data_IF_339151784762
#
_entry.id   IF_339151784762
#
_cell.length_a   1.000
_cell.length_b   1.000
_cell.length_c   1.000
_cell.angle_alpha   90.00
_cell.angle_beta   90.00
_cell.angle_gamma   90.00
#
_symmetry.space_group_name_H-M   'P 1'
#
loop_
_entity.id
_entity.type
_entity.pdbx_description
1 polymer ?
#
# COMPACT_ATOMS: atom_id res chain seq x y z
N UNK A 1 -4.61 -19.22 -22.64
CA UNK A 1 -5.55 -18.84 -21.44
C UNK A 1 -6.06 -17.19 -22.01
N UNK A 2 -6.98 -16.67 -22.01
CA UNK A 2 -7.43 -15.28 -22.01
C UNK A 2 -7.12 -14.90 -20.77
N UNK A 3 -6.54 -13.70 -20.51
CA UNK A 3 -6.25 -13.37 -19.28
C UNK A 3 -7.54 -12.48 -18.84
N UNK A 4 -7.70 -13.04 -17.49
CA UNK A 4 -8.76 -12.29 -16.87
C UNK A 4 -8.40 -11.18 -16.66
N UNK A 5 -8.76 -9.96 -16.83
CA UNK A 5 -8.55 -8.76 -16.28
C UNK A 5 -8.68 -8.98 -14.24
N UNK A 6 -7.13 -8.32 -13.95
CA UNK A 6 -7.23 -8.13 -12.48
C UNK A 6 -8.57 -7.85 -11.72
N UNK A 7 -9.26 -6.77 -12.21
CA UNK A 7 -10.16 -5.72 -11.50
C UNK A 7 -11.41 -7.04 -11.42
N UNK A 8 -11.75 -7.95 -12.49
CA UNK A 8 -12.79 -9.17 -12.09
C UNK A 8 -11.99 -10.40 -11.34
N UNK A 9 -10.57 -10.93 -10.86
CA UNK A 9 -10.43 -11.14 -10.22
C UNK A 9 -10.35 -11.20 -8.65
N UNK A 10 -10.34 -9.40 -8.41
CA UNK A 10 -10.52 -9.19 -7.17
C UNK A 10 -12.24 -8.78 -6.93
N UNK A 11 -12.93 -8.40 -7.64
CA UNK A 11 -14.68 -8.40 -7.77
C UNK A 11 -14.99 -10.25 -7.25
N UNK A 12 -14.15 -11.05 -7.71
CA UNK A 12 -14.62 -12.26 -7.86
C UNK A 12 -14.50 -12.64 -6.29
N UNK A 13 -12.99 -12.17 -5.64
CA UNK A 13 -12.57 -12.32 -4.15
C UNK A 13 -13.68 -11.33 -3.00
N UNK A 14 -13.57 -10.41 -3.40
CA UNK A 14 -14.51 -9.54 -2.56
C UNK A 14 -15.71 -9.68 -2.57
N UNK A 15 -16.25 -9.86 -3.61
CA UNK A 15 -17.76 -10.63 -4.31
C UNK A 15 -18.74 -11.49 -2.90
N UNK A 16 -17.16 -12.49 -2.83
CA UNK A 16 -17.97 -13.63 -1.98
C UNK A 16 -17.91 -14.95 -3.03
N UNK A 17 -17.76 -14.79 -4.56
CA UNK A 17 -17.62 -16.09 -4.83
C UNK A 17 -16.18 -16.82 -4.67
N UNK A 18 -14.80 -16.48 -4.35
CA UNK A 18 -13.55 -16.79 -3.86
C UNK A 18 -13.81 -16.10 -2.37
N UNK A 19 -14.57 -17.45 -1.23
CA UNK A 19 -14.00 -17.16 0.22
C UNK A 19 -12.72 -17.55 0.52
N UNK A 20 -11.85 -16.68 0.69
CA UNK A 20 -9.99 -16.77 1.33
C UNK A 20 -10.33 -17.44 2.45
N UNK A 21 -10.33 -18.65 2.67
CA UNK A 21 -10.49 -19.40 4.02
C UNK A 21 -9.67 -18.51 4.86
N UNK A 22 -10.28 -17.56 5.87
CA UNK A 22 -9.65 -16.77 6.58
C UNK A 22 -9.36 -18.09 8.40
N UNK A 23 -7.91 -18.29 7.93
CA UNK A 23 -7.87 -19.31 9.31
C UNK A 23 -7.55 -18.54 10.07
N UNK A 24 -8.74 -18.39 11.49
CA UNK A 24 -8.57 -17.83 12.61
C UNK A 24 -7.51 -17.99 13.15
N UNK A 25 -6.86 -17.14 13.51
CA UNK A 25 -5.37 -17.66 14.81
C UNK A 25 -6.00 -18.12 15.57
N UNK A 26 -4.76 -19.53 15.61
CA UNK A 26 -5.59 -20.70 16.99
C UNK A 26 -4.35 -20.88 17.89
N UNK A 27 -4.74 -20.95 19.17
CA UNK A 27 -3.55 -20.66 20.38
C UNK A 27 -3.07 -19.71 20.89
N UNK A 28 -1.66 -19.74 20.99
CA UNK A 28 -1.20 -18.53 22.05
C UNK A 28 -1.64 -17.18 21.35
N UNK A 29 -1.49 -17.03 20.34
CA UNK A 29 -1.82 -16.30 18.80
C UNK A 29 -3.19 -15.58 19.33
N UNK A 30 -3.84 -16.32 19.35
CA UNK A 30 -5.77 -16.16 19.37
C UNK A 30 -5.79 -15.73 21.07
N UNK A 31 -5.00 -15.94 22.12
CA UNK A 31 -4.94 -15.67 23.55
C UNK A 31 -4.14 -14.33 23.66
N UNK A 32 -2.87 -14.06 22.98
CA UNK A 32 -2.56 -12.87 23.20
C UNK A 32 -3.40 -11.78 22.53
N UNK A 33 -4.12 -12.04 21.01
CA UNK A 33 -4.91 -10.98 20.59
C UNK A 33 -6.31 -10.73 21.54
N UNK A 34 -6.28 -11.79 22.02
CA UNK A 34 -7.80 -11.42 23.16
C UNK A 34 -7.20 -10.75 24.48
N UNK A 35 -6.31 -10.98 24.98
CA UNK A 35 -5.70 -9.85 26.11
C UNK A 35 -5.37 -8.23 25.43
N UNK A 36 -4.83 -8.76 24.45
CA UNK A 36 -3.96 -7.46 24.43
C UNK A 36 -4.62 -6.78 22.76
N UNK A 37 -5.79 -7.45 22.38
CA UNK A 37 -6.57 -6.38 21.19
C UNK A 37 -7.04 -5.10 21.39
N UNK A 38 -7.02 -4.84 22.42
CA UNK A 38 -7.49 -3.44 23.06
C UNK A 38 -6.42 -2.23 22.67
N UNK A 39 -4.84 -3.03 23.08
CA UNK A 39 -4.05 -2.47 22.73
C UNK A 39 -3.20 -2.58 20.81
N UNK A 40 -4.08 -2.89 20.05
CA UNK A 40 -4.02 -2.82 18.49
C UNK A 40 -4.21 -2.10 18.01
N UNK A 41 -3.61 -1.32 17.21
CA UNK A 41 -3.23 -0.24 16.37
C UNK A 41 -4.22 -0.79 15.10
N UNK A 42 -5.12 -0.14 14.46
CA UNK A 42 -5.78 -1.20 13.14
C UNK A 42 -4.73 -0.19 12.03
N UNK A 43 -4.64 -0.64 11.10
CA UNK A 43 -4.07 0.15 9.73
C UNK A 43 -4.14 1.25 9.38
N UNK A 44 -5.81 1.50 9.51
CA UNK A 44 -6.10 3.12 9.10
C UNK A 44 -5.56 4.02 10.21
N UNK A 45 -5.93 3.63 11.43
CA UNK A 45 -5.75 4.43 12.68
C UNK A 45 -4.28 4.79 12.72
N UNK A 46 -3.08 4.21 11.95
CA UNK A 46 -1.88 3.91 12.24
C UNK A 46 -1.96 4.94 10.84
N UNK A 47 -2.11 4.91 10.23
CA UNK A 47 -2.16 5.79 8.78
C UNK A 47 -2.52 6.95 9.29
N UNK A 48 -3.60 7.24 9.73
CA UNK A 48 -4.31 8.75 10.39
C UNK A 48 -3.10 9.39 11.36
N UNK A 49 -3.19 8.47 12.05
CA UNK A 49 -1.89 9.44 13.04
C UNK A 49 -0.60 9.57 12.38
N UNK A 50 -0.52 9.48 11.21
CA UNK A 50 0.78 10.03 10.18
C UNK A 50 0.59 11.04 9.44
N UNK A 51 -0.92 10.95 9.32
CA UNK A 51 -1.05 12.25 8.28
C UNK A 51 -1.36 13.56 8.69
N UNK A 52 -1.46 14.57 8.40
CA UNK A 52 -1.80 16.19 9.11
C UNK A 52 -2.58 16.67 7.46
N UNK A 53 -3.38 17.70 8.37
CA UNK A 53 -4.90 18.39 7.65
C UNK A 53 -4.43 18.82 6.09
N UNK A 54 -4.94 19.22 5.03
CA UNK A 54 -4.63 19.07 3.94
C UNK A 54 -5.79 19.80 2.78
N UNK A 55 -5.44 20.12 1.38
CA UNK A 55 -6.26 20.20 1.03
C UNK A 55 -6.91 18.87 0.25
N UNK A 56 -5.82 17.94 -0.31
CA UNK A 56 -6.47 17.19 -1.04
C UNK A 56 -6.00 15.82 -0.84
N UNK A 57 -6.18 14.80 -0.84
CA UNK A 57 -5.74 13.47 -0.16
C UNK A 57 -5.99 12.34 -0.92
N UNK A 58 -5.46 11.35 -1.92
CA UNK A 58 -5.26 10.89 -2.48
C UNK A 58 -5.51 9.28 -2.00
N UNK A 59 -6.35 8.49 -1.67
CA UNK A 59 -5.99 6.89 -1.23
C UNK A 59 -5.99 5.66 -2.26
N UNK A 60 -4.78 5.16 -2.85
CA UNK A 60 -4.94 4.38 -3.48
C UNK A 60 -5.15 2.71 -2.95
N UNK A 61 -5.54 1.94 -3.90
CA UNK A 61 -6.16 0.98 -3.59
C UNK A 61 -7.32 1.58 -2.31
N UNK A 62 -8.24 2.46 -2.30
CA UNK A 62 -9.46 2.43 -1.28
C UNK A 62 -9.85 1.83 -0.70
N UNK A 63 -10.18 0.48 -1.23
CA UNK A 63 -11.41 -0.19 -1.09
C UNK A 63 -12.77 0.24 -0.93
N UNK A 64 -13.12 -0.38 0.48
CA UNK A 64 -14.26 -0.22 1.09
C UNK A 64 -14.31 1.42 1.19
N UNK A 65 -13.56 2.12 1.03
CA UNK A 65 -13.38 3.87 1.90
C UNK A 65 -12.93 4.13 3.35
N UNK A 66 -12.99 3.08 3.99
CA UNK A 66 -12.26 3.35 5.40
C UNK A 66 -12.10 4.62 5.58
N UNK A 67 -10.91 4.29 5.37
CA UNK A 67 -9.82 5.49 5.15
C UNK A 67 -9.90 6.83 4.98
N UNK A 68 -10.46 7.08 3.95
CA UNK A 68 -11.07 8.44 2.95
C UNK A 68 -12.21 9.05 3.95
N UNK A 69 -13.46 7.63 4.62
CA UNK A 69 -13.94 8.25 5.10
C UNK A 69 -13.92 9.22 6.69
N UNK A 70 -12.79 8.30 7.20
CA UNK A 70 -12.14 8.44 8.51
C UNK A 70 -11.27 9.99 8.56
N UNK A 71 -10.24 10.12 7.09
CA UNK A 71 -9.11 11.49 6.65
C UNK A 71 -10.85 12.36 6.56
N UNK A 72 -11.55 12.28 6.23
CA UNK A 72 -12.55 13.03 5.60
C UNK A 72 -12.63 14.37 6.03
N UNK A 73 -12.49 14.62 7.64
CA UNK A 73 -12.16 15.55 8.42
C UNK A 73 -11.01 16.58 8.79
N UNK A 74 -10.07 15.48 8.37
CA UNK A 74 -8.67 16.38 8.15
C UNK A 74 -8.74 17.21 6.44
N UNK A 75 -9.30 16.77 5.22
CA UNK A 75 -9.31 17.52 4.06
C UNK A 75 -10.27 17.91 3.60
N UNK A 76 -9.93 19.30 2.88
CA UNK A 76 -11.60 19.78 1.82
C UNK A 76 -12.11 18.49 0.90
N UNK A 77 -11.14 17.67 0.25
CA UNK A 77 -11.83 16.93 -0.50
C UNK A 77 -10.80 15.22 -0.67
N UNK A 78 -11.08 14.37 -0.68
CA UNK A 78 -10.46 13.36 -0.56
C UNK A 78 -11.09 12.28 -1.68
N UNK A 79 -10.13 11.64 -2.52
CA UNK A 79 -9.71 11.28 -3.57
C UNK A 79 -9.63 9.38 -3.49
N UNK A 80 -10.21 8.39 -3.92
CA UNK A 80 -9.81 7.39 -3.66
C UNK A 80 -10.35 6.54 -5.41
N UNK A 81 -9.30 5.86 -5.46
CA UNK A 81 -8.57 5.02 -6.68
C UNK A 81 -9.13 3.18 -6.41
N UNK A 82 -9.61 2.33 -6.81
CA UNK A 82 -9.39 0.76 -6.40
C UNK A 82 -10.01 0.58 -7.60
N UNK A 83 -9.15 -0.80 -8.36
CA UNK A 83 -9.50 -1.94 -9.57
C UNK A 83 -10.75 -2.47 -8.69
N UNK A 84 -11.39 -2.51 -8.31
CA UNK A 84 -12.87 -3.36 -7.73
C UNK A 84 -14.17 -2.61 -7.69
N UNK A 85 -14.69 -3.05 -8.44
CA UNK A 85 -16.18 -2.18 -8.35
C UNK A 85 -16.87 -2.44 -7.86
N UNK A 86 -16.75 -3.88 -6.67
CA UNK A 86 -18.04 -3.72 -5.86
C UNK A 86 -17.29 -3.45 -4.16
N UNK A 87 -15.73 -3.36 -4.29
CA UNK A 87 -15.25 -2.65 -3.23
C UNK A 87 -15.97 -0.84 -3.67
N UNK A 88 -15.78 -0.65 -4.47
CA UNK A 88 -15.67 0.91 -4.86
C UNK A 88 -17.32 1.16 -4.77
N UNK A 89 -18.85 0.02 -4.66
CA UNK A 89 -19.99 0.42 -4.59
C UNK A 89 -20.19 0.46 -3.25
N UNK A 90 -19.64 -0.38 -2.43
CA UNK A 90 -19.38 -0.31 -0.85
C UNK A 90 -19.48 1.29 -0.93
N UNK A 91 -18.19 1.78 -0.94
CA UNK A 91 -17.91 2.88 -0.44
C UNK A 91 -18.23 3.73 -1.07
N UNK A 92 -18.97 4.07 -2.31
CA UNK A 92 -20.43 5.03 -2.83
C UNK A 92 -21.49 4.87 -1.84
N UNK A 93 -21.98 3.83 -1.28
CA UNK A 93 -22.91 4.00 -0.30
C UNK A 93 -22.47 4.04 0.75
N UNK A 94 -21.39 3.96 2.04
CA UNK A 94 -20.83 4.90 2.55
C UNK A 94 -21.38 6.21 3.06
N UNK A 95 -20.36 6.56 1.93
CA UNK A 95 -20.10 8.38 1.25
C UNK A 95 -21.46 9.25 1.34
N UNK A 96 -22.78 8.26 0.71
CA UNK A 96 -24.09 8.64 0.51
C UNK A 96 -25.13 9.44 1.56
N UNK A 97 -24.10 8.38 3.02
CA UNK A 97 -24.90 8.43 3.94
C UNK A 97 -24.21 9.86 4.89
N UNK A 98 -23.37 10.82 4.20
CA UNK A 98 -22.92 11.43 4.74
C UNK A 98 -23.46 12.69 4.18
N UNK A 99 -22.92 13.86 5.42
CA UNK A 99 -23.23 15.00 4.96
C UNK A 99 -22.25 15.77 4.17
N UNK A 100 -21.40 15.48 3.71
CA UNK A 100 -20.00 15.98 3.07
C UNK A 100 -19.48 14.53 1.97
N UNK A 101 -20.54 14.06 1.90
CA UNK A 101 -20.28 12.98 0.40
C UNK A 101 -19.94 13.63 -0.80
N UNK A 102 -20.26 14.41 -1.08
CA UNK A 102 -20.31 14.98 -2.18
C UNK A 102 -18.50 15.44 -2.66
N UNK A 103 -17.86 15.46 -1.43
CA UNK A 103 -16.59 15.67 -1.46
C UNK A 103 -15.71 14.54 -1.76
N UNK A 104 -15.95 13.12 -1.55
CA UNK A 104 -15.68 11.97 -1.66
C UNK A 104 -16.05 11.69 -2.90
N UNK A 105 -14.37 11.55 -3.88
CA UNK A 105 -14.44 11.07 -5.39
C UNK A 105 -13.57 9.95 -5.26
N UNK A 106 -14.54 9.34 -6.16
CA UNK A 106 -14.37 7.69 -6.05
C UNK A 106 -14.27 7.35 -7.31
N UNK A 107 -13.21 6.63 -7.84
CA UNK A 107 -12.85 6.28 -9.02
C UNK A 107 -12.20 4.91 -9.74
N UNK A 108 -12.96 4.06 -10.53
CA UNK A 108 -12.38 3.08 -10.70
C UNK A 108 -11.62 3.06 -11.94
N UNK A 109 -10.08 2.61 -11.63
CA UNK A 109 -9.41 3.16 -12.46
C UNK A 109 -7.60 1.40 -11.88
N UNK A 110 -7.18 1.26 -12.41
CA UNK A 110 -6.26 0.23 -12.52
C UNK A 110 -4.91 1.63 -12.39
N UNK A 111 -4.70 1.42 -11.49
CA UNK A 111 -3.27 2.29 -11.24
C UNK A 111 -1.67 1.87 -11.97
N UNK A 112 -1.92 0.73 -12.02
CA UNK A 112 -0.54 0.43 -13.01
C UNK A 112 -0.92 0.95 -14.05
N UNK A 113 -1.76 1.09 -14.76
CA UNK A 113 -1.91 1.94 -16.36
C UNK A 113 -1.51 3.57 -16.18
N UNK A 114 -1.44 4.10 -14.66
CA UNK A 114 -0.81 5.83 -14.20
C UNK A 114 -1.74 6.25 -13.64
N UNK A 115 -2.04 7.21 -12.98
CA UNK A 115 -3.04 8.16 -12.42
C UNK A 115 -3.52 9.06 -12.82
N UNK A 116 -4.57 9.23 -12.89
CA UNK A 116 -5.69 10.10 -13.88
C UNK A 116 -5.77 11.85 -13.41
N UNK A 117 -4.40 11.92 -12.96
CA UNK A 117 -4.32 13.07 -12.08
C UNK A 117 -3.13 14.03 -12.74
N UNK A 118 -3.09 15.34 -12.49
CA UNK A 118 -2.18 16.42 -12.80
C UNK A 118 -0.84 16.37 -11.69
N UNK A 119 0.17 16.29 -11.93
CA UNK A 119 1.27 16.73 -11.38
C UNK A 119 1.28 17.88 -10.67
N UNK A 120 1.79 17.06 -9.01
CA UNK A 120 1.41 17.64 -7.55
C UNK A 120 0.20 18.51 -7.80
N UNK A 121 -0.97 17.59 -7.54
CA UNK A 121 -2.37 17.79 -7.13
C UNK A 121 -2.57 17.72 -5.75
N UNK A 122 -1.83 16.58 -5.57
CA UNK A 122 -2.24 16.30 -3.57
C UNK A 122 -1.33 17.07 -2.87
N UNK A 123 -1.67 16.78 -1.98
CA UNK A 123 -0.75 17.29 -0.23
C UNK A 123 -0.36 16.00 0.48
N UNK A 124 -1.12 15.20 0.24
CA UNK A 124 -1.08 13.59 0.84
C UNK A 124 -1.45 12.48 0.08
N UNK A 125 -0.91 11.57 0.04
CA UNK A 125 -1.28 9.72 -0.40
C UNK A 125 -1.25 8.73 0.72
N UNK A 126 -2.11 8.46 0.52
CA UNK A 126 -2.24 7.05 0.98
C UNK A 126 -2.02 5.69 0.16
N UNK A 127 -1.16 4.33 0.73
CA UNK A 127 -1.40 3.37 -0.37
C UNK A 127 -1.11 2.18 0.71
N UNK A 128 -2.27 1.60 1.41
CA UNK A 128 -2.17 0.88 2.59
C UNK A 128 -2.54 -0.29 2.07
N UNK A 129 -1.83 -1.82 2.32
CA UNK A 129 -1.63 -3.17 1.72
C UNK A 129 -1.88 -2.94 0.41
N UNK A 130 -1.43 -2.49 -0.64
CA UNK A 130 -1.65 -2.36 -1.87
C UNK A 130 -0.30 -2.95 -2.80
N UNK A 131 0.69 -2.28 -2.58
CA UNK A 131 2.07 -2.00 -2.69
C UNK A 131 2.71 -3.55 -3.38
N UNK A 132 2.36 -4.41 -2.12
CA UNK A 132 2.69 -5.98 -2.21
C UNK A 132 1.71 -6.80 -3.55
N UNK A 133 0.58 -5.83 -3.97
CA UNK A 133 -0.16 -6.59 -4.76
C UNK A 133 -0.15 -6.48 -6.43
N UNK A 134 0.75 -5.41 -6.51
CA UNK A 134 1.39 -4.59 -7.66
C UNK A 134 2.36 -5.31 -8.65
N UNK A 135 1.96 -5.43 -10.09
CA UNK A 135 2.70 -5.82 -10.60
C UNK A 135 4.18 -4.98 -10.94
N UNK A 136 3.98 -3.74 -10.76
CA UNK A 136 4.97 -2.94 -11.23
C UNK A 136 4.73 -1.96 -10.29
N UNK A 137 5.46 -1.84 -8.77
CA UNK A 137 5.69 -0.94 -7.63
C UNK A 137 6.05 0.07 -7.89
N UNK A 138 7.53 0.32 -8.52
CA UNK A 138 8.21 1.29 -9.06
C UNK A 138 7.57 2.14 -9.70
N UNK A 139 6.97 1.57 -10.93
CA UNK A 139 5.86 2.55 -11.46
C UNK A 139 5.15 3.55 -11.16
N UNK A 140 4.25 2.62 -10.22
CA UNK A 140 2.99 3.17 -9.57
C UNK A 140 3.91 4.15 -8.29
N UNK A 141 4.65 3.83 -7.84
CA UNK A 141 4.98 5.16 -6.66
C UNK A 141 6.21 6.07 -7.36
N UNK A 142 6.47 6.58 -8.93
CA UNK A 142 6.80 7.16 -9.65
C UNK A 142 5.96 7.92 -10.03
N UNK A 143 4.19 7.92 -10.27
CA UNK A 143 3.03 8.10 -10.23
C UNK A 143 2.57 9.10 -9.30
N UNK A 144 2.75 7.70 -8.18
CA UNK A 144 2.41 8.67 -6.74
C UNK A 144 3.21 10.06 -6.62
N UNK A 145 4.60 10.19 -6.79
CA UNK A 145 5.34 11.01 -6.46
C UNK A 145 5.41 12.21 -7.59
N UNK A 146 4.82 12.01 -9.20
CA UNK A 146 4.04 12.79 -9.68
C UNK A 146 3.02 13.59 -9.24
N UNK A 147 1.89 13.09 -9.05
CA UNK A 147 0.79 13.58 -9.06
C UNK A 147 0.54 14.09 -7.17
N UNK A 148 1.83 13.54 -6.06
CA UNK A 148 2.12 14.54 -5.06
C UNK A 148 2.52 15.80 -5.74
N UNK A 149 2.23 17.18 -4.42
CA UNK A 149 3.09 18.12 -4.42
C UNK A 149 4.18 18.07 -3.61
N UNK A 150 5.33 18.69 -3.97
CA UNK A 150 6.22 18.83 -3.53
C UNK A 150 6.29 19.39 -2.07
N UNK A 151 7.13 18.57 -0.99
CA UNK A 151 7.21 18.20 0.10
C UNK A 151 6.05 17.72 0.86
N UNK A 152 4.82 17.22 0.06
CA UNK A 152 3.82 16.20 0.43
C UNK A 152 4.06 15.58 0.25
N UNK A 153 2.77 14.52 1.81
CA UNK A 153 3.50 13.27 2.59
C UNK A 153 2.49 12.04 1.71
N UNK A 154 3.29 11.16 2.13
CA UNK A 154 3.03 9.63 1.22
C UNK A 154 3.45 9.02 2.17
N UNK A 155 1.94 8.17 2.83
CA UNK A 155 2.02 7.37 3.87
C UNK A 155 2.04 5.82 3.24
N UNK A 156 2.82 4.54 3.57
CA UNK A 156 2.69 3.84 3.11
C UNK A 156 2.30 2.44 4.20
N UNK A 157 1.69 1.21 3.88
CA UNK A 157 1.40 0.53 4.52
C UNK A 157 1.83 -1.14 3.79
N UNK A 158 3.22 -1.81 4.05
CA UNK A 158 2.95 -3.15 3.62
C UNK A 158 3.09 -4.12 5.02
N UNK A 159 3.03 -5.40 4.49
CA UNK A 159 3.26 -6.89 5.35
C UNK A 159 4.89 -6.99 5.40
N UNK A 160 5.25 -7.40 6.36
CA UNK A 160 6.94 -6.95 7.03
C UNK A 160 6.75 -9.09 6.73
N UNK A 161 7.61 -9.07 5.80
CA UNK A 161 8.02 -10.68 5.84
C UNK A 161 9.09 -10.89 6.53
N UNK A 162 9.92 -10.35 7.22
CA UNK A 162 11.08 -10.78 8.15
C UNK A 162 10.47 -10.22 9.43
N UNK A 163 9.35 -10.33 9.79
CA UNK A 163 8.44 -10.53 10.83
C UNK A 163 9.22 -11.93 11.75
N UNK A 164 9.20 -12.23 13.27
CA UNK A 164 9.75 -13.33 13.68
C UNK A 164 9.33 -14.25 13.34
N UNK A 165 7.82 -14.64 13.41
CA UNK A 165 7.07 -16.33 13.27
C UNK A 165 7.23 -15.97 11.64
N UNK A 166 7.76 -15.39 10.61
CA UNK A 166 8.24 -15.56 9.46
C UNK A 166 9.33 -16.49 9.39
N UNK A 167 10.54 -15.30 10.52
CA UNK A 167 11.49 -15.97 9.68
C UNK A 167 11.81 -17.49 10.92
N UNK A 168 10.80 -18.05 12.03
CA UNK A 168 10.89 -19.30 12.37
C UNK A 168 10.43 -20.29 11.98
N UNK A 169 9.28 -20.02 10.96
CA UNK A 169 8.51 -20.83 9.74
C UNK A 169 9.82 -20.98 8.49
N UNK A 170 10.24 -19.81 8.56
CA UNK A 170 11.58 -20.44 7.69
C UNK A 170 12.69 -21.19 7.89
N UNK A 171 13.00 -20.93 9.32
CA UNK A 171 14.09 -21.91 9.21
C UNK A 171 13.89 -23.54 9.90
N UNK A 172 12.51 -23.57 9.69
CA UNK A 172 11.35 -24.88 10.16
C UNK A 172 11.47 -25.23 8.88
N UNK A 173 12.15 -25.17 7.64
CA UNK A 173 11.19 -25.24 6.21
C UNK A 173 9.81 -24.96 5.71
N UNK A 174 9.28 -24.18 6.10
CA UNK A 174 8.15 -23.61 6.06
C UNK A 174 7.81 -22.58 5.84
N UNK A 175 6.73 -21.90 4.44
CA UNK A 175 7.36 -21.04 3.97
C UNK A 175 6.69 -19.97 4.84
N UNK A 176 6.89 -18.74 4.40
CA UNK A 176 6.67 -17.41 5.02
C UNK A 176 5.46 -16.98 4.74
N UNK A 177 4.84 -16.43 5.26
CA UNK A 177 3.08 -15.76 5.21
C UNK A 177 3.12 -14.26 5.86
N UNK A 178 2.43 -13.86 4.40
CA UNK A 178 1.73 -12.10 5.06
C UNK A 178 0.29 -11.94 4.66
N UNK A 179 -0.34 -12.66 4.11
CA UNK A 179 -1.34 -12.19 3.19
C UNK A 179 -2.27 -13.54 3.50
N UNK A 180 -3.29 -13.79 2.72
CA UNK A 180 -4.04 -14.89 2.13
C UNK A 180 -2.98 -16.23 2.01
N UNK A 181 -3.44 -17.23 2.79
CA UNK A 181 -2.60 -18.91 2.39
C UNK A 181 -3.74 -19.81 1.78
N UNK A 182 -3.91 -20.12 0.86
CA UNK A 182 -4.22 -21.36 0.45
C UNK A 182 -4.62 -22.66 1.22
N UNK A 183 -5.30 -23.52 1.33
CA UNK A 183 -5.11 -24.74 2.00
C UNK A 183 -3.61 -25.46 1.52
N UNK A 184 -2.96 -25.33 0.40
CA UNK A 184 -1.88 -25.54 0.19
C UNK A 184 -0.61 -24.96 0.89
N UNK A 185 -0.65 -23.78 1.07
CA UNK A 185 -0.18 -22.80 1.73
C UNK A 185 1.10 -21.80 1.46
N UNK A 186 0.62 -21.30 -0.48
CA UNK A 186 0.33 -20.88 -1.39
C UNK A 186 -0.26 -18.74 -1.07
N UNK A 187 0.89 -18.24 -0.96
CA UNK A 187 0.29 -16.86 -0.93
C UNK A 187 0.36 -16.34 -2.25
N UNK A 188 -1.07 -16.32 -3.16
CA UNK A 188 -1.16 -16.01 -4.34
C UNK A 188 -1.64 -14.99 -4.30
N UNK A 189 -2.00 -13.70 -3.96
CA UNK A 189 -2.07 -12.42 -4.28
C UNK A 189 -0.82 -11.68 -3.47
N UNK A 190 0.15 -11.78 -3.23
CA UNK A 190 1.23 -10.57 -2.86
C UNK A 190 2.27 -11.40 -3.82
N UNK A 191 2.96 -10.80 -4.77
CA UNK A 191 3.19 -10.45 -5.91
C UNK A 191 4.91 -10.24 -5.38
N UNK A 192 5.11 -9.44 -4.36
CA UNK A 192 6.19 -8.99 -3.74
C UNK A 192 5.80 -8.77 -2.00
N UNK A 193 7.39 -9.23 -1.60
CA UNK A 193 7.76 -9.01 -0.18
C UNK A 193 8.53 -7.99 0.33
N UNK A 194 7.99 -7.21 1.17
CA UNK A 194 8.41 -6.63 1.88
C UNK A 194 9.15 -6.49 3.39
N UNK A 195 10.83 -5.63 3.49
CA UNK A 195 11.46 -5.65 4.77
C UNK A 195 10.89 -3.95 4.89
N UNK A 196 11.26 -3.61 6.31
CA UNK A 196 11.71 -1.39 6.24
C UNK A 196 12.32 -1.65 5.97
N UNK A 197 13.84 -2.54 5.57
CA UNK A 197 14.90 -1.62 4.50
C UNK A 197 14.76 -1.37 3.34
N UNK A 198 14.22 -2.59 2.48
CA UNK A 198 13.93 -2.84 1.51
C UNK A 198 12.99 -1.49 1.10
N UNK A 199 12.17 -1.26 1.62
CA UNK A 199 10.53 -0.33 1.43
C UNK A 199 11.30 0.75 1.53
N UNK A 200 12.37 1.12 2.41
CA UNK A 200 13.15 2.51 2.87
C UNK A 200 14.26 2.71 1.28
N UNK A 201 14.59 1.77 1.03
CA UNK A 201 15.71 1.68 -0.14
C UNK A 201 14.93 2.27 -1.29
N UNK A 202 13.48 1.65 -1.54
CA UNK A 202 12.98 1.88 -2.74
C UNK A 202 11.89 3.20 -2.63
N UNK A 203 11.24 3.43 -1.77
CA UNK A 203 10.97 4.91 -1.47
C UNK A 203 12.02 6.28 -1.59
N UNK A 204 13.45 6.13 -1.38
CA UNK A 204 14.81 6.95 -1.64
C UNK A 204 14.79 6.56 -2.63
N UNK A 205 15.04 5.30 -3.70
CA UNK A 205 15.10 5.95 -5.45
C UNK A 205 14.17 6.43 -5.95
N UNK A 206 12.43 6.17 -5.37
CA UNK A 206 11.37 7.09 -6.11
C UNK A 206 11.05 8.61 -6.09
N UNK A 207 12.79 9.48 -5.05
CA UNK A 207 12.06 10.62 -4.85
C UNK A 207 11.88 10.87 -3.31
N UNK A 208 11.45 9.88 -2.29
CA UNK A 208 11.18 10.22 -1.38
C UNK A 208 11.77 10.34 -0.44
N UNK A 209 11.94 10.77 0.91
CA UNK A 209 12.46 10.25 2.23
C UNK A 209 11.78 9.97 3.25
N UNK A 210 12.25 9.06 3.90
CA UNK A 210 11.82 8.44 4.54
C UNK A 210 11.81 9.09 6.12
N UNK A 211 10.37 10.32 6.62
CA UNK A 211 10.57 10.57 7.74
C UNK A 211 10.53 10.14 9.28
N UNK A 212 9.52 8.67 8.97
CA UNK A 212 9.00 8.12 10.31
C UNK A 212 9.01 6.63 9.84
N UNK A 213 9.24 6.01 10.77
CA UNK A 213 8.56 4.39 10.59
C UNK A 213 7.75 4.34 11.92
N UNK A 214 6.88 3.22 11.45
CA UNK A 214 5.71 2.83 12.57
C UNK A 214 5.67 1.30 12.03
N UNK A 215 4.45 1.20 12.87
CA UNK A 215 3.73 -0.36 12.93
C UNK A 215 2.64 -0.01 13.18
N UNK A 216 1.44 -1.31 12.68
CA UNK A 216 0.29 -1.77 13.11
C UNK A 216 0.14 -2.79 13.88
N UNK A 217 -1.29 -3.45 14.50
CA UNK A 217 -1.50 -4.28 14.96
C UNK A 217 -1.18 -4.52 16.47
N UNK A 218 -0.93 -5.18 16.95
CA UNK A 218 -0.64 -5.64 18.41
C UNK A 218 0.26 -5.30 19.33
N UNK A 219 0.18 -4.43 20.24
CA UNK A 219 1.43 -3.93 20.65
C UNK A 219 2.13 -3.41 19.70
N UNK A 220 1.50 -2.66 18.90
CA UNK A 220 2.59 -1.78 17.91
C UNK A 220 3.51 -0.18 18.69
N UNK A 221 3.14 0.01 20.20
CA UNK A 221 3.86 1.02 20.67
C UNK A 221 4.95 0.51 21.05
N UNK A 222 5.24 -1.24 21.78
CA UNK A 222 6.54 -1.15 22.23
C UNK A 222 7.32 -2.13 20.83
N UNK A 223 6.59 -2.87 19.67
CA UNK A 223 7.38 -3.43 18.83
C UNK A 223 8.21 -2.13 17.63
N UNK A 224 7.75 -0.74 17.81
CA UNK A 224 8.27 0.25 17.56
C UNK A 224 9.93 0.05 17.35
N UNK A 225 10.34 -0.61 18.74
CA UNK A 225 11.74 -0.39 18.55
C UNK A 225 12.60 -1.45 18.13
N UNK A 226 11.68 -2.46 17.91
CA UNK A 226 12.19 -3.68 16.91
C UNK A 226 11.71 -4.20 15.87
N UNK A 227 11.17 -3.17 14.93
CA UNK A 227 10.19 -3.09 13.66
C UNK A 227 11.02 -3.96 12.45
N UNK A 228 11.75 -4.60 12.27
CA UNK A 228 12.48 -5.56 11.51
C UNK A 228 12.24 -6.62 11.84
N UNK A 229 11.94 -7.07 13.07
CA UNK A 229 11.94 -8.60 13.84
C UNK A 229 10.39 -8.78 14.50
N UNK A 230 10.09 -7.78 15.19
CA UNK A 230 8.59 -7.45 16.19
C UNK A 230 7.27 -7.01 15.40
N UNK A 231 7.37 -5.98 14.32
CA UNK A 231 6.22 -5.87 13.42
C UNK A 231 5.84 -6.41 12.46
N UNK A 232 4.22 -6.90 12.62
CA UNK A 232 3.94 -8.09 10.87
C UNK A 232 3.97 -6.95 9.80
N UNK A 233 3.52 -5.76 10.22
CA UNK A 233 3.22 -4.83 9.46
C UNK A 233 4.10 -3.05 9.47
N UNK A 234 4.73 -2.36 8.27
CA UNK A 234 5.58 -2.02 8.37
C UNK A 234 4.69 -0.51 7.87
N UNK A 235 4.38 1.01 8.68
CA UNK A 235 3.60 1.58 8.21
C UNK A 235 5.05 2.74 8.20
N UNK A 236 4.99 3.41 6.86
CA UNK A 236 6.16 4.97 6.37
C UNK A 236 5.19 5.94 6.39
N UNK A 237 5.33 7.07 6.73
CA UNK A 237 5.77 8.51 6.62
C UNK A 237 7.17 8.85 5.75
N UNK A 238 6.33 9.12 4.07
CA UNK A 238 7.54 9.83 3.72
C UNK A 238 7.10 10.87 3.07
N UNK A 239 8.33 12.10 2.34
CA UNK A 239 8.13 13.49 2.11
C UNK A 239 8.46 13.06 1.02
N UNK A 240 7.70 13.39 -0.22
CA UNK A 240 8.21 14.01 -1.52
C UNK A 240 9.60 15.23 -1.68
N UNK A 241 10.65 14.87 -2.01
CA UNK A 241 11.85 15.23 -1.89
C UNK A 241 12.25 16.30 -3.87
N UNK A 242 12.19 15.25 -4.43
CA UNK A 242 12.83 15.35 -5.61
C UNK A 242 11.30 15.17 -6.18
N UNK A 243 10.96 15.62 -7.69
CA UNK A 243 10.70 15.04 -8.95
C UNK A 243 11.21 13.99 -9.68
N UNK A 244 10.88 12.98 -10.02
CA UNK A 244 11.13 11.88 -11.23
C UNK A 244 11.05 12.63 -12.56
N UNK A 245 12.56 12.40 -13.32
CA UNK A 245 12.67 12.87 -14.70
C UNK A 245 11.27 12.19 -15.67
N UNK A 246 10.37 12.90 -16.56
CA UNK A 246 9.67 11.82 -17.09
C UNK A 246 9.90 10.91 -18.02
N UNK A 247 10.91 10.61 -18.69
CA UNK A 247 12.22 9.82 -19.23
C UNK A 247 11.90 8.53 -18.50
N UNK A 248 12.44 8.83 -17.15
CA UNK A 248 12.41 8.08 -16.25
C UNK A 248 11.10 6.81 -15.74
N UNK A 249 9.78 7.40 -15.76
CA UNK A 249 8.38 6.94 -15.42
C UNK A 249 8.13 6.46 -16.72
N UNK A 250 8.78 6.63 -18.09
CA UNK A 250 8.33 5.61 -18.99
C UNK A 250 9.46 4.40 -18.82
N UNK A 251 10.48 4.44 -18.65
CA UNK A 251 11.36 3.39 -18.35
C UNK A 251 10.83 2.47 -17.63
N UNK A 252 10.20 2.84 -16.41
CA UNK A 252 9.65 1.96 -15.46
C UNK A 252 8.41 1.73 -15.81
N UNK A 253 7.25 2.14 -16.55
CA UNK A 253 6.30 1.63 -17.36
C UNK A 253 6.44 0.40 -18.41
N UNK A 254 7.62 0.60 -18.97
CA UNK A 254 8.16 0.06 -20.18
C UNK A 254 8.55 -1.78 -19.83
N UNK A 255 9.49 -1.61 -18.23
CA UNK A 255 10.48 -2.26 -18.37
C UNK A 255 10.78 -2.61 -16.70
N UNK A 256 9.78 -2.98 -16.02
CA UNK A 256 9.75 -3.31 -14.48
C UNK A 256 11.20 -4.15 -13.56
N UNK A 257 11.95 -4.89 -14.62
CA UNK A 257 13.12 -4.89 -14.84
C UNK A 257 14.10 -3.81 -14.78
N UNK A 258 13.75 -2.50 -15.19
CA UNK A 258 14.77 -1.89 -15.47
C UNK A 258 15.74 -1.20 -14.01
N UNK A 259 17.25 -1.30 -14.05
CA UNK A 259 17.81 -1.45 -13.09
C UNK A 259 17.13 -0.03 -12.35
N UNK A 260 17.07 -0.03 -11.31
CA UNK A 260 16.64 0.98 -10.20
C UNK A 260 18.45 1.25 -9.95
N UNK A 261 19.21 1.06 -10.38
CA UNK A 261 20.90 1.51 -10.54
C UNK A 261 20.98 2.92 -11.16
N UNK A 262 21.75 3.91 -10.81
CA UNK A 262 22.18 4.71 -11.23
C UNK A 262 21.39 5.74 -12.03
N UNK A 263 21.12 7.07 -11.56
CA UNK A 263 20.83 7.80 -11.85
C UNK A 263 22.22 8.40 -12.81
N UNK A 264 23.15 7.68 -13.76
CA UNK A 264 24.07 7.99 -13.89
C UNK A 264 24.82 7.29 -15.27
N UNK A 265 24.33 6.94 -16.18
CA UNK A 265 25.08 6.30 -17.03
C UNK A 265 24.07 5.83 -17.95
N UNK A 266 23.15 6.71 -18.53
CA UNK A 266 22.60 6.15 -20.06
C UNK A 266 23.66 6.30 -20.48
N UNK A 267 24.49 4.90 -21.16
CA UNK A 267 25.78 4.87 -22.33
C UNK A 267 24.96 4.67 -23.52
N UNK A 268 25.08 5.76 -24.55
CA UNK A 268 24.94 5.78 -25.77
C UNK A 268 25.25 4.78 -26.80
N UNK A 269 24.46 3.76 -27.11
CA UNK A 269 24.80 2.44 -28.25
C UNK A 269 24.52 3.16 -29.04
N UNK A 270 24.74 4.35 -29.50
CA UNK A 270 24.58 4.38 -31.14
C UNK A 270 25.42 3.50 -32.16
N UNK A 271 24.72 2.06 -32.45
CA UNK A 271 25.72 1.55 -33.51
C UNK A 271 25.87 2.07 -34.44
N UNK A 272 26.96 2.46 -35.18
CA UNK A 272 27.51 2.71 -36.36
C UNK A 272 27.16 1.81 -37.49
#
# INVERSE_FOLDING_TARGET
MSGRDQGTVYDEVYGGALRPGFSRPRGLLWLLNKIFGRFSIDRVDAALRLLSPGTRLLDVGCGDGDLLLAAKGMFEEVYGVDISSVRLKRAREKASKRPDGDKIHLLLHDVEEGLPFPDGFFDAITCIAVLEHLVNPPYVLSEMNRVLKRGGRLIIQVPNIAFLPNRLRLLLGKLPTTGYVDDVGVDWLHLHSFTPEVLVKLLNKMGFTVAKLACSGVLAGIRRYGLSLLASDVVVLAIKRRSLPPRFREILKINPLARLGGVGTVVQHTKS
#
